data_IF_094764397469
#
_entry.id   IF_094764397469
#
_cell.length_a   1.000
_cell.length_b   1.000
_cell.length_c   1.000
_cell.angle_alpha   90.00
_cell.angle_beta   90.00
_cell.angle_gamma   90.00
#
_symmetry.space_group_name_H-M   'P 1'
#
loop_
_entity.id
_entity.type
_entity.pdbx_description
1 polymer ?
#
# COMPACT_ATOMS: atom_id res chain seq x y z
N UNK A 1 17.68 -21.08 5.66
CA UNK A 1 18.23 -20.06 5.98
C UNK A 1 17.15 -19.25 6.74
N UNK A 2 16.87 -19.04 7.81
CA UNK A 2 16.35 -18.26 8.73
C UNK A 2 16.36 -17.26 8.44
N UNK A 3 15.67 -16.68 7.36
CA UNK A 3 15.91 -15.00 7.95
C UNK A 3 15.48 -14.57 9.16
N UNK A 4 15.75 -14.15 10.20
CA UNK A 4 15.34 -13.58 11.07
C UNK A 4 15.36 -12.51 11.51
N UNK A 5 14.28 -12.26 10.29
CA UNK A 5 13.55 -10.63 9.98
C UNK A 5 13.05 -10.33 11.52
N UNK A 6 13.89 -9.27 12.53
CA UNK A 6 13.63 -8.84 13.92
C UNK A 6 12.42 -8.27 13.79
N UNK A 7 11.79 -8.72 15.05
CA UNK A 7 10.01 -8.06 15.13
C UNK A 7 9.64 -6.64 15.38
N UNK A 8 8.88 -5.90 15.22
CA UNK A 8 8.62 -4.81 15.45
C UNK A 8 9.43 -4.30 16.64
N UNK A 9 8.91 -4.69 17.79
CA UNK A 9 9.50 -4.41 19.04
C UNK A 9 11.02 -4.22 18.84
N UNK A 10 11.87 -5.14 18.78
CA UNK A 10 13.24 -4.76 18.46
C UNK A 10 13.82 -4.22 17.60
N UNK A 11 12.76 -3.87 16.51
CA UNK A 11 13.69 -2.68 15.51
C UNK A 11 13.31 -1.39 15.95
N UNK A 12 12.02 -0.89 16.66
CA UNK A 12 11.90 -0.06 17.51
C UNK A 12 12.79 0.18 18.62
N UNK A 13 12.89 -0.89 19.38
CA UNK A 13 13.65 -0.56 20.61
C UNK A 13 15.35 -0.36 20.06
N UNK A 14 16.04 -0.81 19.30
CA UNK A 14 17.09 -0.59 18.70
C UNK A 14 17.25 0.75 17.95
N UNK A 15 16.44 1.42 17.40
CA UNK A 15 16.48 2.49 16.73
C UNK A 15 15.91 3.94 18.06
N UNK A 16 14.93 3.51 18.55
CA UNK A 16 15.09 4.74 19.61
C UNK A 16 15.63 4.57 21.12
N UNK A 17 16.76 3.72 20.77
CA UNK A 17 17.64 3.36 22.01
C UNK A 17 16.83 2.44 23.78
N UNK A 18 15.96 2.21 23.46
CA UNK A 18 14.37 1.45 24.91
C UNK A 18 15.28 0.52 24.89
N UNK A 19 14.35 -0.27 26.12
CA UNK A 19 14.58 -1.54 26.33
C UNK A 19 13.30 -2.21 25.78
N UNK A 20 13.98 -3.40 25.02
CA UNK A 20 12.77 -4.10 24.09
C UNK A 20 11.67 -4.52 24.64
N UNK A 21 11.26 -4.85 26.05
CA UNK A 21 10.60 -5.24 27.06
C UNK A 21 9.94 -4.32 26.57
N UNK A 22 9.99 -3.15 27.34
CA UNK A 22 9.22 -1.77 27.27
C UNK A 22 8.47 -1.30 26.18
N UNK A 23 9.04 -1.65 25.27
CA UNK A 23 8.73 -1.53 23.86
C UNK A 23 7.59 -2.81 23.42
N UNK A 24 8.13 -3.82 23.84
CA UNK A 24 6.85 -5.01 23.23
C UNK A 24 5.43 -4.76 24.03
N UNK A 25 5.69 -4.23 25.39
CA UNK A 25 4.43 -4.18 26.07
C UNK A 25 3.70 -2.75 25.70
N UNK A 26 4.31 -1.91 25.50
CA UNK A 26 3.65 -0.54 24.65
C UNK A 26 2.92 -0.68 23.33
N UNK A 27 3.79 -1.21 22.48
CA UNK A 27 3.25 -2.09 21.22
C UNK A 27 2.02 -3.16 21.40
N UNK A 28 1.77 -4.23 22.61
CA UNK A 28 0.85 -5.18 22.50
C UNK A 28 -0.25 -3.86 23.44
N UNK A 29 -0.22 -3.08 24.08
CA UNK A 29 -1.47 -1.71 24.76
C UNK A 29 -1.44 -1.21 23.47
N UNK A 30 -0.93 -0.60 22.39
CA UNK A 30 -1.57 0.25 21.22
C UNK A 30 -2.38 -0.84 20.35
N UNK A 31 -2.07 -2.19 20.08
CA UNK A 31 -2.79 -3.25 19.44
C UNK A 31 -3.95 -3.56 20.33
N UNK A 32 -4.11 -3.63 21.46
CA UNK A 32 -5.51 -3.81 22.11
C UNK A 32 -6.20 -2.40 22.29
N UNK A 33 -5.90 -1.52 21.39
CA UNK A 33 -6.45 -0.05 21.24
C UNK A 33 -6.28 0.66 22.09
N UNK A 34 -5.50 0.44 22.90
CA UNK A 34 -5.05 1.61 24.20
C UNK A 34 -4.27 3.11 24.00
N UNK A 35 -5.37 4.18 24.23
CA UNK A 35 -5.05 5.56 23.64
C UNK A 35 -3.51 5.64 24.71
N UNK A 36 -2.69 6.46 23.97
CA UNK A 36 -1.58 7.16 24.96
C UNK A 36 -1.44 8.18 25.63
N UNK A 37 -2.86 8.52 25.51
CA UNK A 37 -2.81 9.53 27.34
C UNK A 37 -3.14 8.54 28.05
N UNK A 38 -3.90 7.33 27.43
CA UNK A 38 -4.29 5.90 28.85
C UNK A 38 -3.31 5.46 29.35
N UNK A 39 -2.44 5.10 28.24
CA UNK A 39 -1.13 4.13 28.69
C UNK A 39 -0.11 5.33 29.49
N UNK A 40 0.33 6.13 28.95
CA UNK A 40 1.33 6.96 30.09
C UNK A 40 0.50 7.47 30.97
N UNK A 41 -0.91 7.31 31.37
CA UNK A 41 -1.33 7.91 32.88
C UNK A 41 -1.30 6.51 33.93
N UNK A 42 -2.13 4.91 33.22
CA UNK A 42 -2.80 4.54 33.64
C UNK A 42 -1.92 2.62 33.73
N UNK A 43 -0.81 2.65 32.72
CA UNK A 43 -0.10 1.70 32.37
C UNK A 43 1.47 2.08 31.99
N UNK A 44 2.00 2.67 32.99
CA UNK A 44 3.28 3.39 33.22
C UNK A 44 4.11 2.08 33.69
N UNK A 45 3.49 1.26 34.63
CA UNK A 45 4.48 0.05 35.65
C UNK A 45 4.35 -0.84 34.17
N UNK A 46 3.59 -1.27 33.30
CA UNK A 46 3.58 -2.25 32.03
C UNK A 46 4.54 -1.82 31.43
N UNK A 47 4.83 -0.65 30.53
CA UNK A 47 5.49 0.05 30.42
C UNK A 47 7.38 0.42 30.66
N UNK A 48 7.29 -0.01 31.59
CA UNK A 48 8.51 -0.03 32.45
C UNK A 48 8.57 1.64 33.00
N UNK A 49 8.09 2.64 32.62
CA UNK A 49 7.94 3.92 32.91
C UNK A 49 7.98 4.95 31.94
N UNK A 50 8.28 4.36 30.52
CA UNK A 50 8.17 5.02 29.60
C UNK A 50 7.04 6.22 30.01
N UNK A 51 7.56 8.00 29.05
CA UNK A 51 7.40 8.76 29.34
C UNK A 51 6.32 9.25 27.95
N UNK A 52 5.31 10.15 28.12
CA UNK A 52 4.20 10.59 27.02
C UNK A 52 5.42 10.70 26.00
N UNK A 53 6.11 11.39 25.01
CA UNK A 53 7.31 11.64 24.19
C UNK A 53 7.92 10.32 23.88
N UNK A 54 8.32 9.35 24.32
CA UNK A 54 8.72 7.82 24.33
C UNK A 54 7.73 7.16 23.75
N UNK A 55 6.54 6.82 24.01
CA UNK A 55 4.91 6.06 23.90
C UNK A 55 4.65 6.69 22.08
N UNK A 56 4.93 8.06 22.78
CA UNK A 56 4.27 9.06 20.82
C UNK A 56 5.67 8.64 20.05
N UNK A 57 6.55 8.36 20.37
CA UNK A 57 7.70 7.70 18.74
C UNK A 57 7.46 6.36 19.00
N UNK A 58 7.38 5.34 19.65
CA UNK A 58 6.82 3.75 19.47
C UNK A 58 5.73 3.78 18.37
N UNK A 59 4.76 4.77 19.11
CA UNK A 59 3.68 4.68 18.06
C UNK A 59 3.47 4.69 16.53
N UNK A 60 4.64 6.29 16.45
CA UNK A 60 4.41 6.77 15.20
C UNK A 60 5.60 5.75 14.18
N UNK A 61 6.61 5.23 14.90
CA UNK A 61 7.63 4.36 14.21
C UNK A 61 6.78 2.73 14.22
N UNK A 62 6.19 2.31 14.91
CA UNK A 62 5.16 0.93 14.79
C UNK A 62 4.47 1.26 13.25
N UNK A 63 3.93 2.30 13.16
CA UNK A 63 2.72 2.83 12.04
C UNK A 63 3.24 2.99 11.08
N UNK A 64 4.81 3.93 11.12
CA UNK A 64 5.97 3.83 9.84
C UNK A 64 6.26 2.28 8.98
N UNK A 65 6.35 1.29 10.13
CA UNK A 65 6.87 -0.05 9.85
C UNK A 65 6.04 -0.90 9.54
N UNK A 66 4.59 -0.91 10.10
CA UNK A 66 3.11 -1.29 9.43
C UNK A 66 3.04 -1.37 7.92
N UNK A 67 3.00 0.30 7.52
CA UNK A 67 2.82 0.80 6.37
C UNK A 67 3.80 0.52 5.75
N UNK A 68 5.21 0.44 5.86
CA UNK A 68 6.07 -0.16 4.96
C UNK A 68 5.75 -1.48 4.41
N UNK A 69 5.36 -2.46 5.17
CA UNK A 69 5.53 -4.09 5.60
C UNK A 69 4.11 -3.96 4.67
N UNK A 70 2.67 -3.71 4.90
CA UNK A 70 1.69 -3.65 4.03
C UNK A 70 1.58 -3.00 2.60
N UNK A 71 2.53 -1.99 2.43
CA UNK A 71 2.68 -1.48 0.86
C UNK A 71 3.50 -2.53 0.42
N UNK A 72 4.73 -3.08 0.64
CA UNK A 72 5.17 -4.08 0.47
C UNK A 72 4.55 -5.00 -0.19
N UNK A 73 3.57 -5.96 0.91
CA UNK A 73 2.94 -6.90 0.48
C UNK A 73 2.06 -6.70 -1.23
N UNK A 74 1.46 -5.55 -1.07
CA UNK A 74 0.57 -4.75 -2.16
C UNK A 74 1.30 -5.00 -3.29
N UNK A 75 3.03 -4.14 -2.77
CA UNK A 75 3.85 -4.17 -4.16
C UNK A 75 3.94 -5.63 -5.36
N UNK A 76 4.19 -6.73 -4.22
CA UNK A 76 4.84 -7.59 -4.59
C UNK A 76 3.65 -8.69 -5.11
N UNK A 77 2.30 -8.15 -4.75
CA UNK A 77 1.15 -9.13 -5.53
C UNK A 77 0.57 -8.54 -6.57
N UNK A 78 0.93 -6.85 -6.84
CA UNK A 78 0.98 -6.61 -7.90
C UNK A 78 1.42 -6.79 -8.87
N UNK A 79 3.16 -7.28 -8.36
CA UNK A 79 4.46 -7.56 -9.44
C UNK A 79 4.29 -9.43 -9.61
N UNK A 80 3.54 -9.98 -8.89
CA UNK A 80 2.69 -11.17 -9.19
C UNK A 80 2.11 -11.59 -9.84
N UNK A 81 0.71 -10.78 -10.00
CA UNK A 81 -0.18 -10.94 -10.49
C UNK A 81 0.29 -10.38 -12.42
N UNK A 82 1.06 -9.67 -12.58
CA UNK A 82 1.70 -9.50 -13.90
C UNK A 82 2.81 -10.71 -14.62
N UNK A 83 2.57 -11.58 -13.57
CA UNK A 83 3.68 -12.63 -14.16
C UNK A 83 5.29 -11.63 -13.89
N UNK A 84 5.79 -10.64 -13.48
CA UNK A 84 6.86 -10.44 -13.62
C UNK A 84 7.92 -10.13 -12.54
N UNK A 85 7.26 -10.45 -11.20
CA UNK A 85 8.14 -11.03 -10.34
C UNK A 85 9.53 -12.21 -9.91
N UNK A 86 10.64 -11.69 -10.68
CA UNK A 86 11.73 -12.56 -10.07
C UNK A 86 12.21 -12.67 -8.81
N UNK A 87 12.61 -13.98 -8.38
CA UNK A 87 13.62 -14.11 -7.28
C UNK A 87 14.35 -12.64 -6.68
N UNK A 88 15.08 -12.60 -7.72
CA UNK A 88 15.77 -10.99 -7.33
C UNK A 88 15.05 -9.85 -6.79
N UNK A 89 14.62 -9.18 -7.54
CA UNK A 89 13.71 -8.51 -7.10
C UNK A 89 12.80 -8.65 -6.21
N UNK A 90 12.48 -9.99 -5.88
CA UNK A 90 11.30 -9.56 -4.73
C UNK A 90 12.52 -9.48 -3.44
N UNK A 91 13.68 -10.39 -3.58
CA UNK A 91 14.77 -9.96 -2.20
C UNK A 91 15.23 -8.40 -2.77
N UNK A 92 14.79 -7.80 -3.28
CA UNK A 92 15.31 -6.34 -3.18
C UNK A 92 13.93 -5.41 -2.65
N UNK A 93 13.04 -6.14 -2.97
CA UNK A 93 11.61 -5.48 -2.48
C UNK A 93 11.57 -5.91 -0.94
N UNK A 94 12.20 -7.29 -0.56
CA UNK A 94 11.91 -7.49 0.97
C UNK A 94 13.16 -6.89 1.72
N UNK A 95 14.38 -6.43 1.20
CA UNK A 95 14.89 -5.35 1.75
C UNK A 95 15.06 -4.30 1.68
N UNK A 96 14.17 -3.87 0.87
CA UNK A 96 14.16 -2.21 1.16
C UNK A 96 13.02 -1.61 2.27
N UNK A 97 13.58 -0.65 3.04
CA UNK A 97 13.95 -0.34 4.36
C UNK A 97 12.89 1.27 4.39
N UNK A 98 12.52 2.03 3.67
CA UNK A 98 11.66 2.58 3.19
C UNK A 98 10.48 2.80 1.60
N UNK A 99 9.54 3.63 2.18
CA UNK A 99 8.48 3.41 1.22
C UNK A 99 9.06 4.13 -0.11
N UNK A 100 9.92 4.88 -0.19
CA UNK A 100 10.38 5.49 -1.46
C UNK A 100 11.58 4.81 -2.04
N UNK A 101 12.18 3.50 -1.33
CA UNK A 101 12.82 2.48 -2.19
C UNK A 101 12.00 1.50 -2.91
N UNK A 102 10.62 1.14 -2.40
CA UNK A 102 9.77 0.21 -2.25
C UNK A 102 8.95 0.97 -4.02
N UNK A 103 8.65 2.60 -3.83
CA UNK A 103 8.14 3.07 -5.05
C UNK A 103 9.06 2.99 -6.33
N UNK A 104 10.47 3.54 -5.82
CA UNK A 104 11.43 3.23 -6.54
C UNK A 104 11.25 2.00 -7.61
N UNK A 105 11.39 0.73 -6.90
CA UNK A 105 11.53 -0.79 -6.76
C UNK A 105 9.56 -0.70 -7.99
N UNK A 106 8.79 -0.44 -7.45
CA UNK A 106 7.57 -0.60 -8.24
C UNK A 106 7.30 0.09 -9.17
N UNK A 107 8.23 1.15 -9.53
CA UNK A 107 7.73 2.09 -10.78
C UNK A 107 7.25 1.83 -12.14
N UNK A 108 8.23 0.68 -12.38
CA UNK A 108 8.33 -0.18 -13.89
C UNK A 108 7.39 -0.98 -14.19
N UNK A 109 6.53 -0.91 -12.83
CA UNK A 109 5.57 -2.35 -13.44
C UNK A 109 4.57 -1.77 -12.31
N UNK A 110 4.39 -0.37 -12.20
CA UNK A 110 2.50 0.42 -11.74
C UNK A 110 1.98 0.49 -12.86
N UNK A 111 0.54 -0.61 -12.58
CA UNK A 111 -0.19 -0.58 -13.85
C UNK A 111 -0.74 0.82 -14.21
N UNK A 112 -0.78 0.89 -15.49
CA UNK A 112 -1.26 2.62 -16.07
C UNK A 112 -3.02 2.06 -15.78
N UNK A 113 -2.84 3.34 -15.46
CA UNK A 113 -4.62 3.00 -14.63
C UNK A 113 -5.16 3.65 -16.28
N UNK A 114 -6.30 2.34 -15.69
CA UNK A 114 -7.82 1.53 -16.36
C UNK A 114 -8.27 3.17 -16.38
N UNK A 115 -8.22 3.97 -17.31
CA UNK A 115 -8.71 5.18 -18.11
C UNK A 115 -10.33 4.75 -18.14
N UNK A 116 -11.42 6.15 -18.44
CA UNK A 116 -12.71 5.39 -18.60
C UNK A 116 -12.36 5.36 -20.22
N UNK A 117 -11.62 5.73 -20.44
CA UNK A 117 -11.61 5.35 -22.58
C UNK A 117 -10.72 4.24 -22.73
N UNK A 118 -9.67 3.88 -21.88
CA UNK A 118 -9.25 2.67 -22.09
C UNK A 118 -10.07 1.27 -21.86
N UNK A 119 -11.29 1.66 -20.87
CA UNK A 119 -12.09 0.45 -20.50
C UNK A 119 -13.40 0.80 -21.78
N UNK A 120 -13.67 1.86 -22.27
CA UNK A 120 -14.24 1.80 -23.35
C UNK A 120 -13.92 1.30 -24.81
N UNK A 121 -12.83 1.52 -24.90
CA UNK A 121 -11.93 0.46 -25.81
C UNK A 121 -11.78 -0.74 -26.07
N UNK A 122 -11.39 -1.42 -24.42
CA UNK A 122 -11.67 -2.67 -24.16
C UNK A 122 -13.33 -3.17 -24.53
N UNK A 123 -13.95 -2.85 -24.13
CA UNK A 123 -15.42 -2.70 -24.59
C UNK A 123 -15.70 -2.50 -25.86
N UNK A 124 -14.82 -2.30 -26.74
CA UNK A 124 -15.37 -2.05 -28.35
C UNK A 124 -16.08 -0.96 -28.78
N UNK A 125 -15.81 -0.11 -27.88
CA UNK A 125 -16.29 1.28 -28.57
C UNK A 125 -15.68 1.93 -29.14
N UNK A 126 -14.27 1.56 -29.51
CA UNK A 126 -13.75 2.35 -30.33
C UNK A 126 -14.06 2.89 -31.71
N UNK A 127 -14.74 2.25 -32.40
CA UNK A 127 -15.39 2.66 -33.75
C UNK A 127 -16.70 3.29 -33.79
N UNK A 128 -17.42 3.31 -32.73
CA UNK A 128 -18.21 4.71 -32.32
C UNK A 128 -17.47 5.84 -32.20
N UNK A 129 -16.78 5.78 -31.39
CA UNK A 129 -15.70 6.98 -31.34
C UNK A 129 -15.73 7.68 -32.62
N UNK A 130 -14.49 6.90 -32.93
CA UNK A 130 -14.07 6.96 -34.54
C UNK A 130 -15.30 7.62 -35.57
N UNK A 131 -16.70 7.12 -35.32
CA UNK A 131 -17.65 7.69 -36.08
C UNK A 131 -18.02 9.20 -35.84
N UNK A 132 -17.99 9.39 -34.70
CA UNK A 132 -19.09 10.55 -33.82
C UNK A 132 -17.64 11.28 -34.25
N UNK A 133 -16.40 11.41 -34.30
CA UNK A 133 -15.26 12.49 -34.25
C UNK A 133 -15.18 12.61 -36.34
N UNK A 134 -15.58 11.65 -36.74
CA UNK A 134 -15.81 11.52 -38.49
C UNK A 134 -16.73 12.67 -38.60
N UNK A 135 -17.99 13.34 -38.15
CA UNK A 135 -18.34 14.24 -38.01
C UNK A 135 -19.48 14.24 -39.41
N UNK A 136 -19.69 12.69 -40.42
CA UNK A 136 -20.14 13.06 -41.63
C UNK A 136 -21.30 13.77 -41.36
N UNK A 137 -21.79 14.99 -42.31
CA UNK A 137 -23.27 14.83 -42.55
C UNK A 137 -24.20 14.03 -43.09
N UNK A 138 -23.96 13.20 -43.27
CA UNK A 138 -24.80 12.37 -43.99
C UNK A 138 -25.00 11.00 -43.33
N UNK A 139 -24.03 10.62 -41.97
CA UNK A 139 -24.12 9.45 -40.86
C UNK A 139 -25.32 9.64 -40.05
N UNK A 140 -25.39 8.35 -39.33
CA UNK A 140 -25.86 8.27 -38.79
C UNK A 140 -25.70 9.19 -37.20
N UNK A 141 -27.11 9.27 -36.40
CA UNK A 141 -27.18 10.01 -35.63
C UNK A 141 -26.21 9.01 -34.45
N UNK A 142 -25.41 9.78 -33.61
CA UNK A 142 -24.79 9.63 -32.41
C UNK A 142 -25.21 8.78 -31.50
N UNK A 143 -26.47 8.79 -31.42
CA UNK A 143 -27.42 8.04 -30.21
C UNK A 143 -28.37 7.03 -31.23
N UNK A 144 -28.43 7.14 -32.43
CA UNK A 144 -28.81 5.54 -33.18
C UNK A 144 -27.41 4.63 -33.68
N UNK A 145 -26.28 5.06 -33.64
CA UNK A 145 -25.47 4.38 -33.46
C UNK A 145 -24.57 3.61 -32.98
N UNK A 146 -24.85 4.25 -31.37
CA UNK A 146 -24.56 4.23 -29.80
C UNK A 146 -25.32 2.82 -29.56
N UNK A 147 -26.63 2.43 -30.67
CA UNK A 147 -27.53 1.24 -30.38
C UNK A 147 -26.73 0.07 -30.03
N UNK A 148 -25.78 0.00 -30.96
CA UNK A 148 -25.39 -1.70 -31.62
C UNK A 148 -24.29 -1.85 -30.31
N UNK A 149 -24.02 -0.32 -29.77
CA UNK A 149 -22.78 -1.03 -28.55
C UNK A 149 -23.08 -0.80 -27.11
N UNK A 150 -24.48 -0.97 -27.31
CA UNK A 150 -25.06 -1.28 -25.92
C UNK A 150 -24.84 -3.13 -25.14
N UNK A 151 -24.50 -3.04 -24.26
CA UNK A 151 -24.05 -4.43 -23.29
C UNK A 151 -25.18 -4.37 -22.02
N UNK A 152 -25.58 -5.69 -22.29
CA UNK A 152 -26.31 -6.34 -21.21
C UNK A 152 -25.72 -6.24 -19.37
N UNK A 153 -24.97 -5.53 -19.40
CA UNK A 153 -23.79 -6.09 -18.04
C UNK A 153 -24.14 -4.39 -17.74
#
# INVERSE_FOLDING_TARGET
>A
MTTDTPSYPARIARKLTLAERNVAATVQLLDEGNTLPFIARYRKEMTGGLDEEQIRAIEHMLGSLRALDERRATILASIREQEKLTPELEAQLLAAETLTALEDLYQPYRPKRRTRASIARERGLQPLADLILAQSRKGEHPETAAQAFLSDD
#
